data_IF_127781771655
#
_entry.id   IF_127781771655
#
_cell.length_a   1.000
_cell.length_b   1.000
_cell.length_c   1.000
_cell.angle_alpha   90.00
_cell.angle_beta   90.00
_cell.angle_gamma   90.00
#
_symmetry.space_group_name_H-M   'P 1'
#
loop_
_entity.id
_entity.type
_entity.pdbx_description
1 polymer ?
#
# COMPACT_ATOMS: atom_id res chain seq x y z
N UNK A 1 26.72 0.95 -22.24
CA UNK A 1 25.03 0.17 -21.64
C UNK A 1 24.44 -0.91 -22.34
N UNK A 2 24.51 -2.16 -22.32
CA UNK A 2 24.39 -3.29 -22.84
C UNK A 2 22.23 -3.22 -23.56
N UNK A 3 22.35 -3.24 -24.37
CA UNK A 3 20.84 -3.05 -24.35
C UNK A 3 20.43 -4.39 -24.87
N UNK A 4 19.34 -4.34 -23.64
CA UNK A 4 18.54 -5.74 -23.13
C UNK A 4 17.87 -6.19 -24.83
N UNK A 5 17.80 -7.22 -25.64
CA UNK A 5 16.78 -7.98 -26.12
C UNK A 5 15.14 -7.74 -25.98
N UNK A 6 14.82 -6.64 -26.99
CA UNK A 6 13.33 -6.56 -26.88
C UNK A 6 12.65 -7.46 -27.70
N UNK A 7 11.55 -7.88 -26.60
CA UNK A 7 10.15 -9.03 -26.83
C UNK A 7 9.59 -8.24 -27.46
N UNK A 8 8.99 -8.66 -28.52
CA UNK A 8 7.77 -8.36 -29.35
C UNK A 8 6.38 -8.18 -28.49
N UNK A 9 6.08 -9.20 -27.89
CA UNK A 9 4.78 -9.23 -26.93
C UNK A 9 4.86 -8.78 -25.89
N UNK A 10 6.23 -8.26 -25.29
CA UNK A 10 6.30 -7.55 -24.02
C UNK A 10 6.47 -5.76 -24.45
N UNK A 11 6.21 -5.91 -26.01
CA UNK A 11 6.51 -4.04 -26.46
C UNK A 11 5.39 -4.17 -26.52
N UNK A 12 4.39 -4.78 -26.77
CA UNK A 12 2.45 -4.67 -27.79
C UNK A 12 1.76 -4.34 -26.05
N UNK A 13 2.37 -5.29 -24.76
CA UNK A 13 1.77 -5.15 -23.72
C UNK A 13 1.85 -3.94 -23.60
N UNK A 14 2.90 -3.55 -23.17
CA UNK A 14 3.46 -1.96 -22.61
C UNK A 14 2.78 -1.13 -23.43
N UNK A 15 2.97 -1.34 -25.00
CA UNK A 15 1.98 -0.44 -25.77
C UNK A 15 0.36 0.10 -25.04
N UNK A 16 -0.29 -1.37 -24.64
CA UNK A 16 -1.79 -1.37 -23.92
C UNK A 16 -1.42 -0.43 -23.24
N UNK A 17 -0.46 -1.34 -21.57
CA UNK A 17 -0.64 -0.24 -20.84
C UNK A 17 -0.01 1.06 -20.73
N UNK A 18 0.60 1.90 -21.62
CA UNK A 18 0.76 2.87 -21.81
C UNK A 18 -0.38 3.74 -22.37
N UNK A 19 -1.40 3.38 -23.39
CA UNK A 19 -2.97 3.87 -23.71
C UNK A 19 -3.70 4.24 -22.87
N UNK A 20 -3.46 3.14 -22.08
CA UNK A 20 -4.32 2.84 -20.87
C UNK A 20 -4.32 4.05 -19.46
N UNK A 21 -2.69 4.49 -19.63
CA UNK A 21 -2.70 5.58 -18.64
C UNK A 21 -2.77 6.68 -19.39
N UNK A 22 -2.63 6.78 -20.56
CA UNK A 22 -2.82 8.23 -21.44
C UNK A 22 -4.31 8.45 -21.22
N UNK A 23 -5.21 8.29 -21.70
CA UNK A 23 -6.49 7.64 -21.09
C UNK A 23 -6.97 8.43 -20.15
N UNK A 24 -6.78 7.72 -18.99
CA UNK A 24 -6.88 8.25 -17.69
C UNK A 24 -6.27 9.61 -17.54
N UNK A 25 -4.85 9.63 -18.10
CA UNK A 25 -4.59 11.31 -17.85
C UNK A 25 -5.66 12.34 -18.45
N UNK A 26 -6.07 11.88 -19.92
CA UNK A 26 -6.56 12.48 -20.48
C UNK A 26 -8.09 13.28 -19.98
N UNK A 27 -8.93 12.39 -19.81
CA UNK A 27 -10.01 11.78 -19.10
C UNK A 27 -9.79 13.11 -17.31
N UNK A 28 -8.64 12.56 -16.74
CA UNK A 28 -8.44 13.74 -15.27
C UNK A 28 -7.48 14.19 -15.02
N UNK A 29 -6.45 15.01 -15.76
CA UNK A 29 -5.40 15.53 -15.49
C UNK A 29 -4.13 14.62 -14.91
N UNK A 30 -4.79 13.95 -14.36
CA UNK A 30 -3.27 13.00 -13.53
C UNK A 30 -3.96 11.43 -13.47
N UNK A 31 -3.33 10.55 -13.28
CA UNK A 31 -3.22 8.95 -12.96
C UNK A 31 -4.02 9.04 -11.85
N UNK A 32 -5.26 8.22 -11.63
CA UNK A 32 -5.75 7.89 -10.30
C UNK A 32 -5.65 6.87 -9.88
N UNK A 33 -5.49 7.25 -7.82
CA UNK A 33 -4.91 6.17 -7.76
C UNK A 33 -6.66 5.02 -6.89
N UNK A 34 -6.98 4.29 -7.28
CA UNK A 34 -8.26 3.18 -6.69
C UNK A 34 -8.17 3.03 -5.48
N UNK A 35 -7.02 3.20 -4.99
CA UNK A 35 -6.54 1.94 -3.69
C UNK A 35 -6.37 3.49 -2.82
N UNK A 36 -6.57 4.31 -3.00
CA UNK A 36 -6.80 5.51 -1.62
C UNK A 36 -8.18 5.58 -0.85
N UNK A 37 -9.27 4.67 -1.33
CA UNK A 37 -10.32 4.91 -0.49
C UNK A 37 -9.95 4.84 0.91
N UNK A 38 -9.78 5.57 1.33
CA UNK A 38 -9.94 5.97 3.21
C UNK A 38 -11.50 5.56 3.49
N UNK A 39 -10.90 4.47 4.28
CA UNK A 39 -12.21 4.04 4.81
C UNK A 39 -12.96 5.06 5.97
N UNK A 40 -13.93 5.57 6.07
CA UNK A 40 -14.92 6.31 6.52
C UNK A 40 -14.12 5.98 8.12
N UNK A 41 -13.91 7.43 9.19
CA UNK A 41 -13.48 6.84 10.53
C UNK A 41 -14.48 6.01 11.13
N UNK A 42 -16.21 5.95 11.01
CA UNK A 42 -16.88 5.32 11.76
C UNK A 42 -16.95 3.83 11.26
N UNK A 43 -16.58 3.17 10.32
CA UNK A 43 -16.30 1.94 9.87
C UNK A 43 -15.70 1.19 10.61
N UNK A 44 -16.28 0.13 11.39
CA UNK A 44 -15.50 -0.51 12.20
C UNK A 44 -14.53 -1.32 10.67
N UNK A 45 -13.33 -1.33 11.27
CA UNK A 45 -11.74 -2.19 11.46
C UNK A 45 -11.57 -2.77 12.60
N UNK A 46 -11.60 -4.33 12.29
CA UNK A 46 -11.68 -5.29 13.61
C UNK A 46 -10.07 -5.38 13.59
N UNK A 47 -9.17 -4.79 12.99
CA UNK A 47 -7.49 -4.44 12.88
C UNK A 47 -6.73 -3.19 12.76
N UNK A 48 -7.88 -2.16 13.39
CA UNK A 48 -7.35 -1.16 13.63
C UNK A 48 -7.14 -0.64 15.13
N UNK A 49 -7.99 -1.10 15.95
CA UNK A 49 -7.39 -1.15 17.37
C UNK A 49 -6.58 -2.53 17.73
N UNK A 50 -5.48 -3.16 16.82
CA UNK A 50 -4.94 -4.73 17.73
C UNK A 50 -4.52 -4.03 19.05
N UNK A 51 -4.51 -4.84 19.87
CA UNK A 51 -4.56 -4.97 21.51
C UNK A 51 -2.87 -4.49 21.71
N UNK A 52 -2.37 -5.29 20.45
CA UNK A 52 -0.76 -5.41 20.64
C UNK A 52 0.03 -4.04 20.32
N UNK A 53 -0.36 -3.03 20.15
CA UNK A 53 -0.15 -2.00 19.89
C UNK A 53 0.23 -0.92 21.45
N UNK A 54 -0.85 -1.33 22.04
CA UNK A 54 -1.13 -0.93 23.73
C UNK A 54 -0.28 -1.55 24.55
N UNK A 55 1.33 -1.60 24.35
CA UNK A 55 1.86 -2.66 25.23
C UNK A 55 1.28 -2.81 26.60
N UNK A 56 0.89 -4.71 26.61
CA UNK A 56 0.28 -5.09 27.46
C UNK A 56 0.78 -4.65 28.76
N UNK A 57 -0.01 -4.28 30.08
CA UNK A 57 0.32 -3.92 31.63
C UNK A 57 1.55 -4.82 32.12
N UNK A 58 1.26 -5.95 31.64
CA UNK A 58 2.41 -7.33 32.71
C UNK A 58 3.87 -6.96 31.91
N UNK A 59 4.25 -6.31 30.94
CA UNK A 59 5.51 -5.77 30.55
C UNK A 59 6.40 -5.07 31.95
N UNK A 60 5.59 -4.32 32.08
CA UNK A 60 6.24 -3.12 33.18
C UNK A 60 5.89 -3.69 34.87
N UNK A 61 5.15 -4.63 34.55
CA UNK A 61 5.24 -6.04 36.27
C UNK A 61 6.59 -6.38 36.11
N UNK A 62 6.88 -6.99 35.07
CA UNK A 62 7.96 -7.82 35.01
C UNK A 62 9.33 -7.25 35.13
N UNK A 63 9.70 -6.08 34.32
CA UNK A 63 10.45 -5.11 35.23
C UNK A 63 10.64 -4.74 36.51
N UNK A 64 9.72 -4.67 37.05
CA UNK A 64 9.88 -4.24 38.51
C UNK A 64 9.88 -5.21 39.59
N UNK A 65 9.71 -6.48 39.43
CA UNK A 65 9.68 -7.59 39.74
C UNK A 65 11.19 -8.06 39.60
N UNK A 66 12.02 -8.03 38.36
CA UNK A 66 13.53 -8.49 38.35
C UNK A 66 14.46 -7.58 38.48
N UNK A 67 14.02 -6.15 38.84
CA UNK A 67 15.12 -5.49 39.14
C UNK A 67 15.25 -5.01 40.62
N UNK A 68 14.63 -5.78 41.64
CA UNK A 68 14.75 -6.09 43.12
C UNK A 68 16.10 -6.76 42.80
#
# INVERSE_FOLDING_TARGET
>A
MKKKKSNPLMDYVKAARLGSREAEIEQHGHPINYRKVVPSKKAYNRKKNKADDKGLPYLFLCNLVMNN
#
